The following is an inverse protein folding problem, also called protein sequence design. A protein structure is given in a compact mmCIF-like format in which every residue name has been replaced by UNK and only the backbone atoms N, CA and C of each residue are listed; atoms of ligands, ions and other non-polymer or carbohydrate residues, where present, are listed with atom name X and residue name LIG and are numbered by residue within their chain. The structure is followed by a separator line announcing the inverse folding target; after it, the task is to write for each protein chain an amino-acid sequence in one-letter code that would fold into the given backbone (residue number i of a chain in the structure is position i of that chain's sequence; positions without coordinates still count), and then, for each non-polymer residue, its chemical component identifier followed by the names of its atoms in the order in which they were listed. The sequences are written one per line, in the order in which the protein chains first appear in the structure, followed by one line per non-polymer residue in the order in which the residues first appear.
data_IF_199670192335
#
_entry.id   IF_199670192335
#
_cell.length_a   1.000
_cell.length_b   1.000
_cell.length_c   1.000
_cell.angle_alpha   90.00
_cell.angle_beta   90.00
_cell.angle_gamma   90.00
#
_symmetry.space_group_name_H-M   'P 1'
#
loop_
_entity.id
_entity.type
_entity.pdbx_description
1 polymer ?
#
# COMPACT_ATOMS: atom_id res chain seq x y z
N UNK A 1 11.80 -17.16 3.58
CA UNK A 1 10.21 -16.14 3.97
C UNK A 1 9.55 -16.48 4.51
N UNK A 2 9.13 -16.08 6.15
CA UNK A 2 7.55 -17.00 6.52
C UNK A 2 6.56 -16.57 5.84
N UNK A 3 5.98 -17.95 6.14
CA UNK A 3 4.38 -18.09 5.49
C UNK A 3 3.68 -17.05 5.12
N UNK A 4 3.23 -16.33 6.69
CA UNK A 4 2.61 -15.05 7.16
C UNK A 4 2.76 -13.74 5.97
N UNK A 5 4.36 -13.79 5.17
CA UNK A 5 4.33 -12.68 4.34
C UNK A 5 3.80 -13.08 2.53
N UNK A 6 3.58 -14.08 2.82
CA UNK A 6 3.63 -14.71 1.11
C UNK A 6 2.16 -14.06 0.65
N UNK A 7 1.27 -13.91 1.10
CA UNK A 7 -0.41 -13.36 0.40
C UNK A 7 -0.12 -11.80 0.37
N UNK A 8 0.63 -11.50 1.33
CA UNK A 8 0.89 -9.52 1.50
C UNK A 8 2.21 -9.72 0.05
N UNK A 9 3.03 -10.43 -0.32
CA UNK A 9 3.80 -10.24 -1.10
C UNK A 9 3.16 -10.35 -2.54
N UNK A 10 2.91 -11.42 -2.64
CA UNK A 10 2.04 -11.92 -3.72
C UNK A 10 0.99 -11.28 -4.19
N UNK A 11 0.39 -10.29 -3.62
CA UNK A 11 -0.65 -9.55 -3.99
C UNK A 11 -0.90 -8.10 -3.53
N UNK A 12 -1.38 -7.17 -4.70
CA UNK A 12 -1.08 -5.61 -4.84
C UNK A 12 -2.49 -4.90 -4.99
N UNK A 13 -3.65 -5.74 -4.08
CA UNK A 13 -4.69 -5.55 -3.89
C UNK A 13 -4.89 -3.92 -3.45
N UNK A 14 -3.84 -3.50 -2.65
CA UNK A 14 -3.98 -2.32 -2.01
C UNK A 14 -3.89 -1.30 -2.93
N UNK A 15 -2.54 -1.41 -3.30
CA UNK A 15 -2.51 -0.24 -4.45
C UNK A 15 -3.58 -0.42 -5.39
N UNK A 16 -3.96 -1.39 -6.21
CA UNK A 16 -4.61 -1.54 -7.13
C UNK A 16 -6.42 -0.96 -6.75
N UNK A 17 -6.54 -1.16 -5.29
CA UNK A 17 -7.98 -0.32 -5.22
C UNK A 17 -7.31 1.15 -4.95
N UNK A 18 -6.29 1.76 -4.79
CA UNK A 18 -5.72 2.78 -4.81
C UNK A 18 -5.93 3.46 -5.93
N UNK A 19 -5.43 2.69 -6.98
CA UNK A 19 -5.91 3.37 -8.42
C UNK A 19 -7.22 3.47 -9.30
N UNK A 20 -8.34 2.21 -8.30
CA UNK A 20 -8.80 2.12 -8.69
C UNK A 20 -9.62 3.64 -8.24
N UNK A 21 -9.73 4.16 -7.17
CA UNK A 21 -10.55 5.61 -6.34
C UNK A 21 -10.36 6.56 -6.74
N UNK A 22 -8.42 6.88 -7.53
CA UNK A 22 -8.13 7.68 -8.54
C UNK A 22 -8.59 7.61 -9.66
N UNK A 23 -8.67 7.04 -10.15
CA UNK A 23 -9.40 6.80 -11.75
C UNK A 23 -11.14 7.03 -11.24
N UNK A 24 -11.58 6.29 -10.07
CA UNK A 24 -12.74 7.18 -10.31
C UNK A 24 -13.49 8.65 -9.63
N UNK A 25 -12.44 9.32 -9.23
CA UNK A 25 -12.25 10.36 -8.85
C UNK A 25 -11.74 11.22 -9.91
N UNK A 26 -11.05 11.29 -10.78
CA UNK A 26 -11.05 11.82 -11.94
C UNK A 26 -11.75 11.59 -12.99
N UNK A 27 -12.40 10.46 -13.30
CA UNK A 27 -13.67 10.35 -14.17
C UNK A 27 -14.51 11.46 -13.81
N UNK A 28 -15.06 11.59 -12.39
CA UNK A 28 -16.14 12.42 -11.98
C UNK A 28 -15.73 13.83 -12.31
N UNK A 29 -14.35 14.12 -12.18
CA UNK A 29 -14.32 15.77 -12.52
C UNK A 29 -14.37 15.97 -14.32
N UNK A 30 -13.80 14.76 -15.09
CA UNK A 30 -14.11 14.71 -16.56
C UNK A 30 -12.75 15.63 -16.80
N UNK A 31 -13.13 17.44 -17.09
CA UNK A 31 -11.85 17.96 -17.47
C UNK A 31 -11.92 18.90 -16.37
N UNK A 32 -9.96 19.13 -16.18
CA UNK A 32 -9.42 19.74 -14.96
C UNK A 32 -9.09 20.79 -16.17
N UNK A 33 -9.30 21.88 -15.28
CA UNK A 33 -8.64 23.45 -15.68
C UNK A 33 -6.93 22.85 -16.67
N UNK A 34 -6.31 22.69 -15.42
CA UNK A 34 -5.06 22.45 -15.28
C UNK A 34 -4.07 21.19 -14.92
N UNK A 35 -3.35 20.66 -15.53
CA UNK A 35 -2.51 19.71 -14.82
C UNK A 35 -2.04 19.61 -13.52
N UNK A 36 -2.16 20.63 -12.86
CA UNK A 36 -1.85 20.91 -11.05
C UNK A 36 -2.63 20.70 -10.44
N UNK A 37 -4.11 21.08 -10.72
CA UNK A 37 -5.36 20.51 -10.22
C UNK A 37 -5.56 19.11 -10.16
N UNK A 38 -5.49 18.56 -11.41
CA UNK A 38 -5.22 16.97 -11.46
C UNK A 38 -4.69 16.43 -10.52
N UNK A 39 -3.23 16.68 -10.62
CA UNK A 39 -2.09 16.46 -9.41
C UNK A 39 -1.94 16.77 -8.06
N UNK A 40 -2.96 18.03 -7.99
CA UNK A 40 -3.66 18.26 -6.32
C UNK A 40 -4.64 17.09 -5.95
N UNK A 41 -5.88 16.39 -6.73
CA UNK A 41 -6.80 15.89 -6.57
C UNK A 41 -5.88 14.70 -5.99
N UNK A 42 -4.90 13.83 -6.68
CA UNK A 42 -4.38 12.76 -6.95
C UNK A 42 -3.41 12.89 -5.61
N UNK A 43 -2.97 13.57 -5.26
CA UNK A 43 -1.85 14.37 -3.80
C UNK A 43 -3.07 14.21 -2.71
N UNK A 44 -3.88 14.46 -2.59
CA UNK A 44 -4.71 14.71 -1.94
C UNK A 44 -5.04 13.17 -1.47
N UNK A 45 -5.79 12.25 -2.40
CA UNK A 45 -6.26 11.28 -2.32
C UNK A 45 -4.79 10.46 -1.40
N UNK A 46 -3.74 10.44 -2.09
CA UNK A 46 -2.97 9.89 -1.67
C UNK A 46 -2.02 10.10 -0.33
N UNK A 47 -2.18 11.20 0.55
CA UNK A 47 -2.15 11.69 1.52
C UNK A 47 -3.07 11.54 2.47
N UNK A 48 -4.57 11.32 2.30
CA UNK A 48 -5.20 10.96 2.94
C UNK A 48 -5.27 9.13 3.44
N UNK A 49 -4.85 8.48 2.11
CA UNK A 49 -4.61 6.72 2.54
C UNK A 49 -3.23 6.94 2.99
N UNK A 50 -2.26 7.27 3.45
CA UNK A 50 -1.14 7.59 4.08
C UNK A 50 -1.62 7.88 5.07
N UNK A 51 -2.08 8.85 5.66
CA UNK A 51 -2.41 9.42 7.23
C UNK A 51 -3.15 8.30 7.84
N UNK A 52 -4.36 7.65 7.24
CA UNK A 52 -5.45 6.92 7.95
C UNK A 52 -5.15 5.38 7.72
N UNK A 53 -4.95 4.96 6.58
CA UNK A 53 -5.35 2.97 6.66
C UNK A 53 -3.06 2.70 6.18
N UNK A 54 -2.76 3.13 5.32
CA UNK A 54 -1.20 3.08 5.30
C UNK A 54 -0.41 3.32 6.66
N UNK A 55 -0.18 4.41 7.41
CA UNK A 55 0.19 4.98 8.28
C UNK A 55 0.38 4.33 9.21
N UNK A 56 -1.17 3.75 9.94
CA UNK A 56 -1.50 3.58 11.07
C UNK A 56 -0.72 1.54 10.93
N UNK A 57 -0.97 1.18 9.95
CA UNK A 57 -1.01 -0.45 10.19
C UNK A 57 0.80 -1.03 9.60
N UNK A 58 1.04 -1.60 10.65
CA UNK A 58 2.35 -2.44 10.17
C UNK A 58 2.35 -3.33 9.04
N UNK A 59 2.83 -2.87 7.78
CA UNK A 59 2.67 -3.54 6.48
C UNK A 59 3.18 -4.85 6.45
N UNK A 60 4.80 -5.41 7.37
CA UNK A 60 5.25 -6.68 7.08
C UNK A 60 5.63 -6.18 8.75
N UNK A 61 5.80 -7.49 9.40
CA UNK A 61 6.59 -7.90 10.64
C UNK A 61 7.36 -8.39 10.74
N UNK A 62 8.78 -7.73 10.84
CA UNK A 62 10.08 -7.94 10.70
C UNK A 62 10.07 -9.38 11.60
N UNK A 63 9.66 -9.36 12.74
CA UNK A 63 9.88 -10.57 14.11
C UNK A 63 9.71 -11.67 13.64
N UNK A 64 8.68 -11.86 12.68
CA UNK A 64 8.56 -13.66 11.82
C UNK A 64 9.63 -13.92 10.97
N UNK A 65 10.26 -13.18 10.43
CA UNK A 65 11.44 -13.00 9.71
C UNK A 65 12.66 -13.28 10.57
N UNK A 66 12.56 -12.66 11.38
CA UNK A 66 13.73 -13.16 12.68
C UNK A 66 13.67 -14.28 13.18
N UNK A 67 12.61 -14.88 13.75
CA UNK A 67 11.94 -15.98 14.36
C UNK A 67 12.37 -16.73 13.34
N UNK A 68 12.53 -16.95 12.26
CA UNK A 68 12.40 -18.06 11.15
C UNK A 68 14.00 -18.26 10.62
N UNK A 69 14.99 -16.99 11.41
CA UNK A 69 16.36 -16.84 10.68
C UNK A 69 17.06 -17.83 12.09
N UNK A 70 16.40 -17.67 13.23
CA UNK A 70 16.78 -18.52 14.91
C UNK A 70 16.63 -19.92 14.83
N UNK A 71 14.84 -20.11 14.42
CA UNK A 71 14.83 -21.11 13.84
C UNK A 71 16.00 -22.22 12.91
N UNK A 72 16.18 -21.71 11.90
CA UNK A 72 17.22 -22.25 11.36
C UNK A 72 18.33 -22.16 11.54
N UNK A 73 19.17 -21.35 12.05
CA UNK A 73 20.12 -21.03 12.86
C UNK A 73 20.24 -22.11 14.19
N UNK A 74 19.33 -22.89 14.70
CA UNK A 74 19.20 -23.89 15.70
C UNK A 74 18.95 -25.30 14.98
N UNK A 75 18.67 -25.27 14.26
CA UNK A 75 18.89 -26.36 13.41
C UNK A 75 19.87 -26.91 12.63
N UNK A 76 20.72 -26.15 12.82
CA UNK A 76 22.36 -26.38 12.30
C UNK A 76 23.14 -26.79 13.17
#
# INVERSE_FOLDING_TARGET
FPSEHWTRIRTNNVIERLNREICRRTRVVGTFPDGNSALMLVCARLRHVAGTQWGCKKYMNMKHLEAALDDASIAG
#
